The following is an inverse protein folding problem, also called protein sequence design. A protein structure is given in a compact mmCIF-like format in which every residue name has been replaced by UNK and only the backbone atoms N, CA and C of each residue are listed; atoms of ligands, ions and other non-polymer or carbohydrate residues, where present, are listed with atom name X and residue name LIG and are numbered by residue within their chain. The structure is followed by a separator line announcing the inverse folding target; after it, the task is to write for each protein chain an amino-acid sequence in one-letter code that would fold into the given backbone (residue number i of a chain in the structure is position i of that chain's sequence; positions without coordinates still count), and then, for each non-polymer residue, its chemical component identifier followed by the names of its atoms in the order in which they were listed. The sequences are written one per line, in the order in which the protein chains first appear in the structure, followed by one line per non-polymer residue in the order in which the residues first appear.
data_IF_128950256942
#
_entry.id   IF_128950256942
#
_cell.length_a   1.000
_cell.length_b   1.000
_cell.length_c   1.000
_cell.angle_alpha   90.00
_cell.angle_beta   90.00
_cell.angle_gamma   90.00
#
_symmetry.space_group_name_H-M   'P 1'
#
loop_
_entity.id
_entity.type
_entity.pdbx_description
1 polymer ?
#
# COMPACT_ATOMS: atom_id res chain seq x y z
N UNK A 1 -11.57 -15.60 10.43
CA UNK A 1 -10.10 -16.19 10.97
C UNK A 1 -8.91 -15.71 10.80
N UNK A 2 -9.42 -14.19 10.61
CA UNK A 2 -7.95 -13.57 10.14
C UNK A 2 -7.54 -12.76 11.72
N UNK A 3 -8.33 -12.36 12.84
CA UNK A 3 -8.96 -11.65 14.17
C UNK A 3 -6.99 -12.22 14.61
N UNK A 4 -6.96 -13.59 14.72
CA UNK A 4 -6.08 -14.27 15.17
C UNK A 4 -4.76 -13.67 15.14
N UNK A 5 -3.87 -13.69 14.31
CA UNK A 5 -2.95 -12.92 13.80
C UNK A 5 -2.83 -11.12 14.27
N UNK A 6 -3.36 -10.32 13.80
CA UNK A 6 -3.30 -8.80 14.82
C UNK A 6 -3.69 -8.86 16.13
N UNK A 7 -4.43 -9.86 16.96
CA UNK A 7 -4.83 -9.53 18.17
C UNK A 7 -3.31 -9.96 18.90
N UNK A 8 -2.31 -11.16 18.34
CA UNK A 8 -1.41 -11.58 18.65
C UNK A 8 -0.50 -10.77 18.91
N UNK A 9 -0.54 -9.93 17.75
CA UNK A 9 0.56 -9.11 17.33
C UNK A 9 0.58 -7.65 18.55
N UNK A 10 -0.43 -7.14 18.63
CA UNK A 10 -0.72 -6.20 19.30
C UNK A 10 -1.08 -6.74 21.13
N UNK A 11 -1.09 -7.68 20.99
CA UNK A 11 -0.93 -8.41 22.84
C UNK A 11 0.60 -8.51 23.12
N UNK A 12 1.66 -8.92 22.16
CA UNK A 12 2.85 -9.40 22.28
C UNK A 12 3.25 -7.13 22.43
N UNK A 13 2.99 -6.53 21.46
CA UNK A 13 3.27 -5.16 21.53
C UNK A 13 2.86 -4.74 22.96
N UNK A 14 1.95 -4.86 23.62
CA UNK A 14 1.44 -4.41 25.06
C UNK A 14 1.91 -5.15 25.67
N UNK A 15 2.24 -6.32 26.13
CA UNK A 15 3.30 -6.84 26.87
C UNK A 15 4.69 -6.03 26.90
N UNK A 16 5.35 -5.87 26.24
CA UNK A 16 6.73 -5.12 25.94
C UNK A 16 6.59 -3.91 26.47
N UNK A 17 5.36 -2.87 26.35
CA UNK A 17 4.88 -1.63 27.02
C UNK A 17 5.06 -2.07 28.25
N UNK A 18 4.07 -3.13 29.18
CA UNK A 18 4.15 -3.46 29.89
C UNK A 18 5.06 -3.80 31.20
N UNK A 19 5.61 -4.10 30.12
CA UNK A 19 6.83 -5.07 30.69
C UNK A 19 8.07 -3.96 31.38
N UNK A 20 8.37 -3.35 30.11
CA UNK A 20 8.99 -1.62 30.30
C UNK A 20 8.74 -0.79 30.99
N UNK A 21 7.26 -0.73 31.12
CA UNK A 21 6.85 0.45 32.54
C UNK A 21 6.96 -0.37 33.89
N UNK A 22 6.85 -1.41 33.92
CA UNK A 22 7.19 -1.92 35.35
C UNK A 22 8.44 -2.02 35.59
N UNK A 23 9.62 -2.14 34.76
CA UNK A 23 11.10 -2.03 35.08
C UNK A 23 11.13 -0.81 35.34
N UNK A 24 10.90 0.08 35.09
CA UNK A 24 11.09 1.86 35.59
C UNK A 24 9.85 1.89 36.75
N UNK A 25 9.37 1.10 37.15
CA UNK A 25 8.76 1.43 38.47
C UNK A 25 7.25 2.06 38.26
N UNK A 26 6.89 2.45 37.21
CA UNK A 26 5.29 3.11 36.92
C UNK A 26 4.49 2.75 37.11
N UNK A 27 3.15 2.76 37.75
CA UNK A 27 1.53 2.49 37.44
C UNK A 27 1.11 2.51 36.67
N UNK A 28 0.35 2.38 35.40
CA UNK A 28 -0.65 2.52 35.09
C UNK A 28 -1.79 4.20 35.12
N UNK A 29 -1.64 4.75 36.54
CA UNK A 29 -1.96 6.15 36.69
C UNK A 29 -1.17 6.92 36.42
N UNK A 30 0.18 6.65 36.80
CA UNK A 30 1.40 7.51 36.79
C UNK A 30 1.39 8.01 35.36
N UNK A 31 1.48 6.40 33.89
CA UNK A 31 1.21 6.95 32.58
C UNK A 31 -0.07 8.34 32.40
N UNK A 32 -1.27 7.83 33.12
CA UNK A 32 -2.73 8.83 32.68
C UNK A 32 -2.13 10.17 33.37
N UNK A 33 -1.56 10.10 34.11
CA UNK A 33 -0.89 11.81 34.16
C UNK A 33 0.17 12.16 33.20
N UNK A 34 0.95 11.41 32.86
CA UNK A 34 2.08 12.18 32.51
C UNK A 34 1.37 12.35 30.62
N UNK A 35 0.39 11.45 30.21
CA UNK A 35 -0.18 11.77 28.85
C UNK A 35 -1.82 12.07 28.52
N UNK A 36 -2.53 12.21 29.87
CA UNK A 36 -3.74 13.07 29.88
C UNK A 36 -4.80 11.75 29.13
N UNK A 37 -4.09 10.32 29.23
CA UNK A 37 -5.05 8.97 29.16
C UNK A 37 -5.52 8.73 30.12
N UNK A 38 -6.39 7.57 29.84
CA UNK A 38 -6.94 7.30 30.88
C UNK A 38 -6.32 6.28 31.65
N UNK A 39 -6.33 5.38 33.14
CA UNK A 39 -5.31 4.28 33.76
C UNK A 39 -6.19 3.40 32.88
N UNK A 40 -7.40 2.69 32.71
CA UNK A 40 -8.07 1.43 31.55
C UNK A 40 -7.61 2.09 30.27
N UNK A 41 -7.25 3.12 30.10
CA UNK A 41 -6.99 2.86 28.36
C UNK A 41 -5.24 2.27 28.03
N UNK A 42 -4.69 3.09 28.92
CA UNK A 42 -3.13 2.22 29.32
C UNK A 42 -3.14 0.46 29.18
N UNK A 43 -3.80 0.37 30.36
CA UNK A 43 -4.14 -1.38 30.64
C UNK A 43 -4.58 -2.04 29.07
N UNK A 44 -5.34 -1.42 28.29
CA UNK A 44 -6.57 -1.72 27.03
C UNK A 44 -4.55 -2.09 26.09
N UNK A 45 -4.38 -0.85 26.27
CA UNK A 45 -3.26 -0.34 25.23
C UNK A 45 -2.13 -2.39 25.35
N UNK A 46 -1.90 -2.09 26.86
CA UNK A 46 -1.03 -3.10 27.43
C UNK A 46 -1.67 -4.34 27.30
N UNK A 47 -2.94 -5.02 26.89
CA UNK A 47 -3.26 -6.07 27.10
C UNK A 47 -4.04 -6.21 25.47
N UNK A 48 -3.26 -5.32 24.27
CA UNK A 48 -3.25 -5.82 22.70
C UNK A 48 -4.74 -5.04 22.26
N UNK A 49 -4.97 -4.20 23.25
CA UNK A 49 -6.30 -3.55 22.43
C UNK A 49 -5.95 -2.90 21.11
N UNK A 50 -7.20 -2.71 20.45
CA UNK A 50 -6.98 -1.71 19.17
C UNK A 50 -6.87 -0.14 20.03
N UNK A 51 -5.89 0.59 19.91
CA UNK A 51 -6.25 1.86 20.20
C UNK A 51 -5.14 2.87 18.67
N UNK A 52 -5.63 3.90 19.26
CA UNK A 52 -4.89 4.84 17.92
C UNK A 52 -3.02 5.35 18.30
N UNK A 53 -2.76 5.15 17.19
CA UNK A 53 -0.94 5.44 16.61
C UNK A 53 -0.63 6.48 17.41
N UNK A 54 -0.99 7.40 17.87
CA UNK A 54 -0.89 8.64 19.02
C UNK A 54 -0.97 8.54 20.27
N UNK A 55 -1.78 7.75 21.00
CA UNK A 55 -1.93 6.83 22.19
C UNK A 55 -0.72 6.03 22.15
N UNK A 56 -0.16 5.10 21.52
CA UNK A 56 0.60 4.48 21.13
C UNK A 56 2.13 5.31 21.75
N UNK A 57 2.17 6.27 21.25
CA UNK A 57 3.59 7.61 20.84
C UNK A 57 3.68 8.06 22.28
N UNK A 58 2.23 8.81 22.46
CA UNK A 58 2.13 9.13 23.78
C UNK A 58 2.67 8.19 25.08
N UNK A 59 2.03 6.96 24.86
CA UNK A 59 3.13 5.91 25.97
C UNK A 59 4.17 5.77 25.87
N UNK A 60 4.90 5.50 24.32
CA UNK A 60 5.98 5.43 24.58
C UNK A 60 7.00 6.38 25.08
N UNK A 61 6.99 7.82 24.42
CA UNK A 61 7.12 8.72 25.35
C UNK A 61 7.48 9.15 27.29
N UNK A 62 6.36 8.37 27.22
CA UNK A 62 5.46 8.75 28.74
C UNK A 62 6.91 7.56 29.66
N UNK A 63 7.28 6.48 28.81
CA UNK A 63 8.32 5.54 29.72
C UNK A 63 9.10 5.56 29.21
N UNK A 64 9.50 6.69 28.61
CA UNK A 64 11.01 6.42 28.03
C UNK A 64 11.78 5.40 27.13
N UNK A 65 10.43 4.94 26.48
CA UNK A 65 11.15 3.87 25.34
C UNK A 65 10.72 4.62 23.65
N UNK A 66 12.01 3.67 22.82
CA UNK A 66 11.46 4.21 21.72
C UNK A 66 10.75 3.41 21.05
N UNK A 67 9.95 3.82 20.11
CA UNK A 67 8.79 3.15 19.48
C UNK A 67 9.17 1.89 18.51
N UNK A 68 10.73 2.25 18.32
CA UNK A 68 11.48 1.07 17.12
C UNK A 68 11.80 -0.20 18.12
N UNK A 69 11.94 -0.22 19.63
CA UNK A 69 12.21 -1.68 19.99
C UNK A 69 10.96 -2.02 20.91
N UNK A 70 9.54 -1.42 21.24
CA UNK A 70 8.48 -2.00 21.08
C UNK A 70 8.50 -3.07 20.42
N UNK A 71 8.17 -2.29 18.68
CA UNK A 71 8.25 -2.57 17.70
C UNK A 71 8.73 -3.77 16.62
N UNK A 72 10.09 -3.95 17.87
CA UNK A 72 11.22 -5.08 16.98
C UNK A 72 10.94 -6.68 17.19
N UNK A 73 9.58 -7.15 16.64
CA UNK A 73 9.14 -8.24 16.50
C UNK A 73 9.26 -8.85 15.27
N UNK A 74 9.46 -10.83 15.64
CA UNK A 74 9.44 -11.41 14.22
C UNK A 74 7.92 -11.43 13.89
N UNK A 75 7.64 -10.63 12.81
CA UNK A 75 6.55 -10.73 11.64
C UNK A 75 6.36 -11.77 10.56
N UNK A 76 5.31 -12.17 10.06
CA UNK A 76 5.04 -12.77 8.88
C UNK A 76 4.72 -11.76 7.73
N UNK A 77 5.47 -10.97 6.91
CA UNK A 77 5.57 -10.27 5.84
C UNK A 77 4.34 -10.96 4.75
N UNK A 78 2.72 -10.86 5.07
CA UNK A 78 2.02 -11.02 4.18
C UNK A 78 0.90 -10.18 4.29
N UNK A 79 0.21 -10.11 2.86
CA UNK A 79 -1.32 -9.20 3.49
C UNK A 79 -2.27 -10.20 4.05
N UNK A 80 -3.71 -9.59 4.57
CA UNK A 80 -3.84 -10.24 4.93
C UNK A 80 -5.09 -10.93 4.17
N UNK A 81 -5.26 -9.87 2.84
CA UNK A 81 -5.93 -10.35 1.78
C UNK A 81 -5.25 -10.12 0.48
N UNK A 82 -4.98 -11.67 -0.38
CA UNK A 82 -4.69 -11.20 -1.73
C UNK A 82 -5.76 -10.40 -2.56
N UNK A 83 -4.80 -9.13 -3.67
CA UNK A 83 -4.97 -8.45 -4.25
C UNK A 83 -5.76 -8.96 -5.36
N UNK A 84 -7.65 -8.84 -5.72
CA UNK A 84 -8.22 -9.56 -6.53
C UNK A 84 -7.87 -9.65 -7.61
N UNK A 85 -8.27 -10.85 -8.53
CA UNK A 85 -7.46 -10.21 -10.16
C UNK A 85 -7.38 -8.76 -10.94
N UNK A 86 -8.89 -8.61 -11.16
CA UNK A 86 -9.05 -7.19 -11.85
C UNK A 86 -7.95 -6.00 -11.31
N UNK A 87 -7.91 -5.88 -9.96
CA UNK A 87 -6.96 -4.92 -8.76
C UNK A 87 -5.30 -5.26 -9.06
N UNK A 88 -5.32 -6.84 -9.18
CA UNK A 88 -3.87 -7.28 -10.01
C UNK A 88 -3.44 -6.82 -11.21
N UNK A 89 -4.56 -6.77 -11.89
CA UNK A 89 -4.15 -6.57 -13.68
C UNK A 89 -4.22 -4.97 -14.20
N UNK A 90 -5.26 -3.88 -12.89
CA UNK A 90 -5.26 -2.50 -13.53
C UNK A 90 -4.00 -2.03 -12.90
N UNK A 91 -3.27 -2.52 -12.12
CA UNK A 91 -2.10 -1.52 -11.13
C UNK A 91 -1.23 -1.97 -12.14
N UNK A 92 -0.91 -3.05 -13.23
CA UNK A 92 0.26 -3.40 -14.00
C UNK A 92 0.25 -2.97 -15.63
N UNK A 93 -1.21 -2.60 -15.96
CA UNK A 93 -0.98 -2.19 -17.69
C UNK A 93 -0.67 -0.88 -17.72
N UNK A 94 -0.35 0.19 -16.91
CA UNK A 94 0.06 0.99 -17.34
C UNK A 94 1.75 0.75 -17.23
N UNK A 95 2.53 0.64 -16.70
CA UNK A 95 3.73 0.03 -16.61
C UNK A 95 4.16 -0.80 -17.96
N UNK A 96 3.45 -1.68 -17.93
CA UNK A 96 3.41 -2.72 -18.88
C UNK A 96 3.44 -1.71 -20.36
N UNK A 97 2.40 -1.06 -20.69
CA UNK A 97 2.32 0.38 -22.00
C UNK A 97 3.59 1.30 -21.83
N UNK A 98 4.08 1.25 -20.40
CA UNK A 98 5.65 2.08 -20.61
C UNK A 98 6.41 1.57 -21.31
N UNK A 99 6.37 0.00 -20.51
CA UNK A 99 7.50 -0.99 -21.74
C UNK A 99 7.73 -0.95 -22.70
N UNK A 100 6.49 -0.54 -23.57
CA UNK A 100 6.44 -0.52 -24.91
C UNK A 100 6.96 0.63 -25.57
N UNK A 101 7.00 2.06 -25.09
CA UNK A 101 7.80 3.16 -25.30
C UNK A 101 8.61 2.84 -25.10
N UNK A 102 9.43 2.15 -24.87
CA UNK A 102 11.21 1.66 -24.47
C UNK A 102 11.69 1.16 -25.53
N UNK A 103 10.51 0.29 -25.98
CA UNK A 103 10.79 -0.77 -27.34
C UNK A 103 10.66 -0.37 -28.86
N UNK A 104 10.48 -0.97 -29.67
CA UNK A 104 10.55 -0.04 -31.53
C UNK A 104 8.53 -0.42 -31.76
N UNK A 105 7.73 -0.75 -30.39
CA UNK A 105 6.79 -1.27 -30.68
C UNK A 105 5.44 0.36 -31.42
N UNK A 106 5.93 1.21 -30.56
CA UNK A 106 4.81 2.69 -31.33
C UNK A 106 6.53 3.88 -32.39
N UNK A 107 7.20 2.87 -32.61
CA UNK A 107 7.97 3.59 -33.59
C UNK A 107 7.02 3.56 -35.32
N UNK A 108 5.85 2.57 -35.26
CA UNK A 108 4.94 3.02 -36.38
C UNK A 108 3.50 3.36 -35.35
N UNK A 109 2.61 3.95 -36.16
CA UNK A 109 1.50 4.04 -36.03
C UNK A 109 0.95 3.05 -35.40
N UNK A 110 0.22 3.03 -33.92
CA UNK A 110 -0.42 1.87 -33.38
C UNK A 110 -1.77 2.44 -32.96
N UNK A 111 -3.03 1.09 -32.97
CA UNK A 111 -3.81 1.84 -32.52
C UNK A 111 -4.32 1.76 -30.47
N UNK A 112 -5.37 2.13 -30.35
CA UNK A 112 -5.49 0.94 -29.12
C UNK A 112 -6.04 -0.73 -28.97
N UNK A 113 -6.48 -0.79 -30.40
CA UNK A 113 -6.61 -2.13 -30.46
C UNK A 113 -5.27 -2.88 -30.22
N UNK A 114 -4.31 -2.60 -31.49
CA UNK A 114 -2.86 -2.94 -31.84
C UNK A 114 -2.46 -3.35 -30.16
N UNK A 115 -2.42 -2.17 -28.98
CA UNK A 115 -1.64 -2.38 -28.08
C UNK A 115 -2.27 -3.11 -26.95
N UNK A 116 -3.47 -3.58 -27.22
CA UNK A 116 -4.46 -4.78 -26.55
C UNK A 116 -3.93 -6.31 -26.68
N UNK A 117 -3.97 -6.37 -28.01
CA UNK A 117 -3.51 -7.49 -28.35
C UNK A 117 -1.94 -7.93 -28.67
N UNK A 118 -1.25 -6.91 -28.61
CA UNK A 118 0.70 -7.05 -27.72
C UNK A 118 0.50 -6.89 -26.67
N UNK A 119 -0.66 -6.64 -25.88
CA UNK A 119 -0.71 -6.95 -24.08
C UNK A 119 -0.80 -8.18 -24.03
N UNK A 120 -1.80 -8.93 -24.90
CA UNK A 120 -2.31 -10.16 -24.80
C UNK A 120 -1.31 -11.08 -24.92
N UNK A 121 -0.76 -10.90 -26.12
CA UNK A 121 0.26 -12.11 -26.96
C UNK A 121 1.38 -11.77 -25.81
N UNK A 122 2.10 -10.75 -25.37
CA UNK A 122 3.27 -10.51 -24.29
C UNK A 122 3.03 -11.26 -23.04
N UNK A 123 1.86 -10.76 -22.45
CA UNK A 123 1.57 -10.53 -21.34
C UNK A 123 0.38 -11.94 -20.65
N UNK A 124 -0.12 -12.17 -21.96
CA UNK A 124 -1.35 -12.93 -21.92
C UNK A 124 -2.84 -12.40 -20.81
N UNK A 125 -2.71 -11.36 -21.04
CA UNK A 125 -3.79 -10.08 -20.28
C UNK A 125 -4.72 -9.97 -21.55
N UNK A 126 -6.13 -10.41 -20.47
CA UNK A 126 -7.60 -9.49 -21.28
C UNK A 126 -7.49 -8.32 -20.87
N UNK A 127 -7.67 -7.27 -21.47
CA UNK A 127 -8.08 -5.77 -21.34
C UNK A 127 -9.08 -5.53 -21.92
N UNK A 128 -9.93 -4.44 -22.01
CA UNK A 128 -10.51 -3.51 -22.49
C UNK A 128 -9.80 -2.13 -23.40
N UNK A 129 -9.84 -2.41 -24.80
CA UNK A 129 -9.62 -1.44 -25.69
C UNK A 129 -10.09 0.46 -24.99
N UNK A 130 -11.12 0.71 -24.23
CA UNK A 130 -11.62 1.87 -23.79
C UNK A 130 -10.76 1.71 -22.25
N UNK A 131 -10.11 1.33 -21.52
CA UNK A 131 -9.13 0.82 -20.40
C UNK A 131 -7.48 1.71 -21.26
N UNK A 132 -6.89 0.94 -22.06
CA UNK A 132 -6.03 0.98 -22.81
C UNK A 132 -6.22 2.74 -23.94
N UNK A 133 -6.68 3.12 -24.13
CA UNK A 133 -7.30 4.45 -24.62
C UNK A 133 -6.99 5.52 -23.58
N UNK A 134 -7.59 5.29 -22.65
CA UNK A 134 -7.29 6.29 -21.70
C UNK A 134 -5.93 6.49 -21.48
N UNK A 135 -5.08 5.18 -20.86
CA UNK A 135 -3.82 5.35 -20.94
C UNK A 135 -2.99 5.81 -22.00
N UNK A 136 -3.47 5.40 -23.20
CA UNK A 136 -2.25 6.56 -24.38
C UNK A 136 -2.83 7.63 -24.23
N UNK A 137 -3.70 8.18 -23.91
CA UNK A 137 -4.54 9.37 -24.09
C UNK A 137 -3.48 10.62 -23.17
N UNK A 138 -3.67 9.76 -21.90
CA UNK A 138 -2.52 10.51 -20.12
C UNK A 138 -1.01 10.49 -21.34
N UNK A 139 -0.32 9.43 -22.08
CA UNK A 139 0.91 9.36 -22.60
C UNK A 139 1.18 10.29 -23.72
N UNK A 140 -0.40 10.99 -24.62
CA UNK A 140 -0.23 12.05 -25.04
C UNK A 140 -0.27 13.40 -24.14
N UNK A 141 -0.55 13.70 -23.03
CA UNK A 141 -0.69 14.35 -22.44
C UNK A 141 1.26 14.76 -22.20
N UNK A 142 0.98 13.83 -21.64
CA UNK A 142 2.47 13.34 -20.91
C UNK A 142 3.67 13.89 -22.00
N UNK A 143 3.39 14.03 -23.22
CA UNK A 143 4.15 14.22 -24.44
C UNK A 143 5.27 12.57 -24.78
N UNK A 144 4.94 11.97 -24.10
CA UNK A 144 5.54 10.35 -24.36
C UNK A 144 5.58 9.90 -26.22
N UNK A 145 3.49 10.37 -26.08
CA UNK A 145 3.63 10.16 -27.70
C UNK A 145 2.33 10.78 -28.31
N UNK A 146 2.81 10.92 -29.74
CA UNK A 146 1.86 11.68 -30.60
C UNK A 146 0.67 11.26 -30.85
N UNK A 147 -0.43 11.75 -30.93
CA UNK A 147 -1.92 10.96 -31.18
C UNK A 147 -2.37 11.91 -32.91
N UNK A 148 -2.75 10.87 -33.49
CA UNK A 148 -3.37 11.63 -35.00
C UNK A 148 -4.73 10.77 -35.52
N UNK A 149 -5.45 11.57 -35.52
CA UNK A 149 -7.16 10.88 -35.73
C UNK A 149 -7.36 10.38 -37.22
N UNK A 150 -7.69 9.13 -37.68
CA UNK A 150 -8.21 9.11 -39.00
C UNK A 150 -9.65 8.50 -38.76
N UNK A 151 -10.32 8.82 -39.27
CA UNK A 151 -11.93 8.73 -38.94
C UNK A 151 -12.52 8.56 -37.83
N UNK A 152 -12.62 7.42 -37.26
CA UNK A 152 -13.26 7.08 -36.07
C UNK A 152 -11.82 6.80 -34.72
N UNK A 153 -10.94 5.97 -35.81
CA UNK A 153 -9.78 5.76 -34.91
C UNK A 153 -8.77 6.70 -34.45
N UNK A 154 -8.15 6.49 -33.10
CA UNK A 154 -6.61 6.90 -32.84
C UNK A 154 -5.30 6.49 -33.16
N UNK A 155 -4.62 6.91 -33.69
CA UNK A 155 -3.34 6.37 -33.99
C UNK A 155 -2.34 6.94 -33.01
N UNK A 156 -1.43 6.35 -32.29
CA UNK A 156 -0.74 6.58 -31.00
C UNK A 156 1.14 6.44 -32.48
N UNK A 157 1.71 7.25 -32.00
CA UNK A 157 3.21 7.14 -31.91
C UNK A 157 4.22 7.89 -31.67
N UNK A 158 5.16 6.99 -31.26
CA UNK A 158 6.01 7.91 -29.95
C UNK A 158 6.77 9.36 -31.08
N UNK A 159 6.88 10.36 -29.54
CA UNK A 159 7.26 11.69 -30.29
C UNK A 159 8.68 11.84 -31.15
#
# INVERSE_FOLDING_TARGET
MTDTTIEKLLATIGKRIQKHRLEIGLQPEDIAEMTGLTAPTIRNIENGKETYFSNFIAVCLAINIHPKEVLDISISIKPLFELSLPRKEKTRLTPRIDSFLETDFFNIERTANDVVEELAAIYKIQTKTSVVSVILKRKVEESALKIRKKGRLNFYKKK
#
